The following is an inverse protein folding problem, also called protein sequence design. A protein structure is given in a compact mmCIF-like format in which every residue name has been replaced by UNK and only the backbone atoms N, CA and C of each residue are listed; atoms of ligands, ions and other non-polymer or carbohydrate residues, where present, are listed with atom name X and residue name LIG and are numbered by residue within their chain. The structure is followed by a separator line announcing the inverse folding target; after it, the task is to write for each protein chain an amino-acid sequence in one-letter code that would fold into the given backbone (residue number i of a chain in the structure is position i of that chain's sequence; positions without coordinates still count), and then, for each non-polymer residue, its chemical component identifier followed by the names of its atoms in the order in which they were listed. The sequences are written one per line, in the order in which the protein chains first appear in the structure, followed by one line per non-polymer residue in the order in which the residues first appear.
data_IF_795321207953
#
_entry.id   IF_795321207953
#
_cell.length_a   1.000
_cell.length_b   1.000
_cell.length_c   1.000
_cell.angle_alpha   90.00
_cell.angle_beta   90.00
_cell.angle_gamma   90.00
#
_symmetry.space_group_name_H-M   'P 1'
#
loop_
_entity.id
_entity.type
_entity.pdbx_description
1 polymer ?
#
# COMPACT_ATOMS: atom_id res chain seq x y z
N UNK A 1 -0.97 31.15 3.62
CA UNK A 1 -1.85 30.43 3.73
C UNK A 1 -1.76 29.27 3.96
N UNK A 2 -2.89 29.11 5.03
CA UNK A 2 -2.94 28.67 6.53
C UNK A 2 -2.31 26.53 5.86
N UNK A 3 -0.75 26.87 6.67
CA UNK A 3 -0.33 25.38 6.45
C UNK A 3 -1.01 24.18 7.44
N UNK A 4 -2.34 23.46 7.51
CA UNK A 4 -3.35 22.83 7.75
C UNK A 4 -2.84 21.38 7.25
N UNK A 5 -1.75 20.88 7.37
CA UNK A 5 -1.23 19.73 7.05
C UNK A 5 -2.22 19.15 7.09
N UNK A 6 -2.74 18.20 6.31
CA UNK A 6 -3.63 17.21 5.52
C UNK A 6 -3.79 15.86 6.82
N UNK A 7 -2.69 15.74 7.28
CA UNK A 7 -2.68 15.08 8.50
C UNK A 7 -3.84 14.98 9.65
N UNK A 8 -3.65 16.63 10.26
CA UNK A 8 -4.19 16.93 11.47
C UNK A 8 -5.66 16.51 11.10
N UNK A 9 -6.31 17.10 9.73
CA UNK A 9 -8.15 16.80 10.05
C UNK A 9 -7.80 15.07 10.31
N UNK A 10 -7.18 14.21 9.49
CA UNK A 10 -7.33 12.69 9.54
C UNK A 10 -7.20 12.61 11.05
N UNK A 11 -6.09 12.88 11.66
CA UNK A 11 -5.84 12.50 12.82
C UNK A 11 -6.92 12.93 14.13
N UNK A 12 -7.61 14.38 13.86
CA UNK A 12 -9.20 14.73 14.18
C UNK A 12 -10.21 13.97 14.44
N UNK A 13 -10.57 13.47 13.17
CA UNK A 13 -11.63 12.66 12.92
C UNK A 13 -11.63 11.40 13.27
N UNK A 14 -10.09 10.43 13.36
CA UNK A 14 -10.00 9.90 13.98
C UNK A 14 -10.38 9.38 15.68
N UNK A 15 -9.78 10.55 16.21
CA UNK A 15 -9.56 10.95 17.77
C UNK A 15 -11.38 10.92 18.35
N UNK A 16 -11.98 11.94 16.82
CA UNK A 16 -13.66 11.91 17.40
C UNK A 16 -14.30 11.07 17.25
N UNK A 17 -13.93 9.96 16.15
CA UNK A 17 -14.53 8.83 15.85
C UNK A 17 -14.58 8.05 16.79
N UNK A 18 -13.21 7.54 17.55
CA UNK A 18 -12.87 6.72 18.34
C UNK A 18 -13.69 7.15 19.83
N UNK A 19 -14.13 8.40 20.32
CA UNK A 19 -14.94 8.93 20.84
C UNK A 19 -16.33 8.77 20.83
N UNK A 20 -16.63 8.52 19.67
CA UNK A 20 -17.97 8.47 19.35
C UNK A 20 -18.02 7.15 19.65
N UNK A 21 -17.79 6.21 18.98
CA UNK A 21 -17.73 4.58 18.87
C UNK A 21 -18.05 4.25 20.47
N UNK A 22 -16.85 4.59 21.68
CA UNK A 22 -16.81 4.74 22.62
C UNK A 22 -18.10 5.15 23.60
N UNK A 23 -18.96 6.48 23.01
CA UNK A 23 -20.14 6.60 23.44
C UNK A 23 -21.19 5.71 23.23
N UNK A 24 -21.46 5.08 21.98
CA UNK A 24 -22.10 4.25 21.20
C UNK A 24 -22.05 2.80 22.16
N UNK A 25 -20.57 2.16 22.79
CA UNK A 25 -21.03 1.22 23.45
C UNK A 25 -21.13 1.17 24.44
N UNK A 26 -20.82 2.55 25.55
CA UNK A 26 -21.76 2.39 26.47
C UNK A 26 -23.09 2.91 26.82
N UNK A 27 -23.60 3.39 25.61
CA UNK A 27 -24.89 3.33 25.59
C UNK A 27 -25.40 1.76 25.62
N UNK A 28 -25.01 1.21 24.44
CA UNK A 28 -25.33 -0.22 24.13
C UNK A 28 -25.73 -1.26 25.74
N UNK A 29 -24.27 -0.60 26.49
CA UNK A 29 -24.62 -1.29 27.86
C UNK A 29 -25.82 -0.96 28.44
N UNK A 30 -25.87 0.46 28.46
CA UNK A 30 -26.54 0.62 29.56
C UNK A 30 -28.14 0.61 29.26
N UNK A 31 -28.41 -0.11 27.65
CA UNK A 31 -29.48 -0.40 27.30
C UNK A 31 -30.00 -2.04 27.54
N UNK A 32 -28.98 -2.20 28.42
CA UNK A 32 -29.34 -3.95 28.66
C UNK A 32 -30.81 -4.65 29.18
N UNK A 33 -31.94 -3.66 29.59
CA UNK A 33 -33.00 -4.25 30.19
C UNK A 33 -34.18 -3.47 29.17
N UNK A 34 -33.76 -3.29 28.06
CA UNK A 34 -35.15 -3.16 27.05
C UNK A 34 -34.88 -3.15 25.63
N UNK A 35 -35.84 -3.27 25.10
CA UNK A 35 -36.11 -3.68 23.17
C UNK A 35 -35.47 -3.12 22.58
N UNK A 36 -33.85 -2.73 22.01
CA UNK A 36 -33.37 -1.95 21.62
C UNK A 36 -33.88 -1.78 20.31
N UNK A 37 -34.11 -0.37 19.75
CA UNK A 37 -34.92 0.38 18.66
C UNK A 37 -33.77 0.09 17.25
N UNK A 38 -34.46 -0.62 16.58
CA UNK A 38 -33.92 -1.06 15.17
C UNK A 38 -32.74 0.64 14.61
N UNK A 39 -33.10 1.61 15.05
CA UNK A 39 -32.51 2.84 14.48
C UNK A 39 -31.27 2.74 15.29
N UNK A 40 -30.97 2.52 16.62
CA UNK A 40 -30.16 2.46 17.71
C UNK A 40 -29.02 1.35 16.86
N UNK A 41 -29.51 0.39 16.56
CA UNK A 41 -28.90 -0.67 15.91
C UNK A 41 -28.10 -0.39 14.89
N UNK A 42 -28.67 0.28 13.58
CA UNK A 42 -28.31 0.67 12.70
C UNK A 42 -27.17 1.79 12.57
N UNK A 43 -26.96 3.04 13.30
CA UNK A 43 -26.58 3.86 13.83
C UNK A 43 -24.88 3.11 14.54
N UNK A 44 -25.60 2.46 15.53
CA UNK A 44 -24.21 1.39 15.93
C UNK A 44 -23.11 0.72 14.66
N UNK A 45 -24.30 -0.05 13.84
CA UNK A 45 -23.30 -0.55 12.98
C UNK A 45 -22.49 0.71 11.50
N UNK A 46 -22.95 1.88 11.72
CA UNK A 46 -22.91 2.81 10.52
C UNK A 46 -21.39 3.49 11.52
N UNK A 47 -21.30 3.58 12.80
CA UNK A 47 -20.53 4.12 13.35
C UNK A 47 -19.06 3.33 13.31
N UNK A 48 -19.54 1.93 13.63
CA UNK A 48 -18.67 0.75 13.58
C UNK A 48 -17.56 0.99 12.37
N UNK A 49 -18.57 1.13 11.17
CA UNK A 49 -18.25 0.99 9.86
C UNK A 49 -17.18 2.14 9.43
N UNK A 50 -17.43 3.33 9.88
CA UNK A 50 -17.03 4.56 9.65
C UNK A 50 -15.70 4.32 10.06
N UNK A 51 -15.41 4.12 11.57
CA UNK A 51 -14.70 4.07 12.61
C UNK A 51 -13.08 2.64 12.01
N UNK A 52 -13.54 1.62 11.48
CA UNK A 52 -12.54 1.08 10.70
C UNK A 52 -12.42 1.76 9.32
N UNK A 53 -13.04 2.28 8.88
CA UNK A 53 -12.63 2.93 7.36
C UNK A 53 -11.29 4.01 8.13
N UNK A 54 -11.46 4.63 9.46
CA UNK A 54 -11.01 5.69 9.62
C UNK A 54 -9.19 4.83 10.11
N UNK A 55 -9.34 3.85 10.68
CA UNK A 55 -8.78 3.13 11.64
C UNK A 55 -7.61 2.64 10.47
N UNK A 56 -8.35 2.67 9.17
CA UNK A 56 -7.62 1.74 8.21
C UNK A 56 -7.01 3.03 7.21
N UNK A 57 -7.32 3.87 6.89
CA UNK A 57 -6.90 5.22 6.64
C UNK A 57 -5.87 5.82 7.09
N UNK A 58 -5.92 5.73 8.67
CA UNK A 58 -4.83 6.15 9.42
C UNK A 58 -4.07 5.12 9.57
N UNK A 59 -3.90 4.00 9.28
CA UNK A 59 -2.70 3.17 9.91
C UNK A 59 -1.68 2.96 8.27
N UNK A 60 -2.65 3.44 7.14
CA UNK A 60 -1.89 3.64 5.65
C UNK A 60 -0.99 4.83 6.09
N UNK A 61 -1.82 5.88 6.05
CA UNK A 61 -1.00 7.50 6.00
C UNK A 61 -0.31 7.79 6.82
N UNK A 62 -0.24 7.51 8.09
CA UNK A 62 0.82 7.79 9.28
C UNK A 62 2.09 7.54 8.99
N UNK A 63 2.32 6.11 8.83
CA UNK A 63 4.04 5.67 8.30
C UNK A 63 4.41 6.36 7.37
N UNK A 64 3.68 6.70 6.25
CA UNK A 64 3.98 7.62 4.92
C UNK A 64 4.79 9.26 5.16
N UNK A 65 3.76 9.46 6.16
CA UNK A 65 3.86 11.37 6.88
C UNK A 65 4.75 11.05 8.36
N UNK A 66 5.64 9.59 8.62
CA UNK A 66 6.48 9.58 9.51
C UNK A 66 5.79 10.13 10.87
N UNK A 67 4.48 9.83 10.83
CA UNK A 67 4.06 10.22 12.45
C UNK A 67 3.41 8.97 12.95
N UNK A 68 3.03 8.78 14.33
CA UNK A 68 2.55 7.83 15.17
C UNK A 68 1.48 7.51 14.88
N UNK A 69 0.84 6.09 14.39
CA UNK A 69 -0.86 5.63 14.45
C UNK A 69 -1.77 6.89 15.54
N UNK A 70 -2.64 7.07 15.29
CA UNK A 70 -3.97 8.09 16.40
C UNK A 70 -4.09 6.87 16.95
N UNK A 71 -4.92 5.54 16.38
CA UNK A 71 -5.73 4.37 16.74
C UNK A 71 -4.15 3.46 17.58
N UNK A 72 -4.26 3.68 18.95
CA UNK A 72 -3.26 2.01 19.54
C UNK A 72 -3.96 0.84 19.17
N UNK A 73 -3.06 -0.13 19.40
CA UNK A 73 -3.60 -1.66 18.81
C UNK A 73 -4.60 -2.24 19.76
N UNK A 74 -4.32 -1.38 20.83
CA UNK A 74 -5.70 -2.21 22.57
C UNK A 74 -7.29 -1.90 21.58
N UNK A 75 -6.94 -1.15 21.14
CA UNK A 75 -8.38 -0.07 20.55
C UNK A 75 -9.06 -1.19 19.16
N UNK A 76 -7.84 -1.61 18.58
CA UNK A 76 -8.43 -2.51 17.38
C UNK A 76 -8.73 -3.97 17.82
N UNK A 77 -8.12 -4.55 18.97
CA UNK A 77 -8.39 -5.81 19.62
C UNK A 77 -9.29 -6.14 20.42
N UNK A 78 -10.41 -5.19 20.82
CA UNK A 78 -11.25 -5.09 21.64
C UNK A 78 -11.78 -6.45 21.44
N UNK A 79 -11.98 -7.60 20.29
CA UNK A 79 -12.58 -8.72 20.28
C UNK A 79 -11.34 -10.19 21.02
N UNK A 80 -10.14 -9.92 21.12
CA UNK A 80 -9.05 -10.67 21.16
C UNK A 80 -8.48 -10.78 22.54
N UNK A 81 -8.56 -9.75 23.07
CA UNK A 81 -7.86 -9.52 24.32
C UNK A 81 -8.66 -10.75 25.26
N UNK A 82 -9.67 -11.55 25.24
CA UNK A 82 -10.18 -12.65 26.06
C UNK A 82 -9.12 -13.25 26.99
N UNK A 83 -7.31 -13.58 27.00
CA UNK A 83 -6.92 -14.25 27.73
C UNK A 83 -5.30 -14.41 27.55
N UNK A 84 -4.92 -13.33 27.35
CA UNK A 84 -3.62 -13.00 27.59
C UNK A 84 -3.04 -11.82 28.39
N UNK A 85 -2.79 -11.84 29.49
CA UNK A 85 -2.90 -10.75 30.16
C UNK A 85 -1.47 -10.38 30.22
N UNK A 86 -0.31 -10.71 29.42
CA UNK A 86 1.41 -10.06 29.37
C UNK A 86 1.90 -10.51 27.77
N UNK A 87 0.83 -10.57 26.85
CA UNK A 87 1.37 -10.57 25.50
C UNK A 87 1.28 -8.76 25.05
N UNK A 88 2.07 -8.21 24.83
CA UNK A 88 1.97 -6.76 24.11
C UNK A 88 1.04 -6.91 22.78
N UNK A 89 -0.04 -6.08 22.97
CA UNK A 89 -1.15 -5.57 22.12
C UNK A 89 -0.70 -5.18 20.64
N UNK A 90 -0.19 -6.06 19.87
CA UNK A 90 0.61 -6.39 18.86
C UNK A 90 -0.18 -7.05 17.66
N UNK A 91 -0.39 -6.46 16.82
CA UNK A 91 -0.92 -6.99 15.16
C UNK A 91 0.25 -7.87 14.52
N UNK A 92 -0.10 -9.16 14.94
CA UNK A 92 0.33 -10.55 13.96
C UNK A 92 0.34 -10.76 13.15
N UNK A 93 0.67 -11.47 12.26
CA UNK A 93 0.26 -12.28 10.99
C UNK A 93 -0.91 -13.38 11.89
N UNK A 94 -0.61 -14.27 12.70
CA UNK A 94 -1.20 -15.41 13.08
C UNK A 94 -3.22 -14.69 12.83
N UNK A 95 -3.05 -13.61 13.40
CA UNK A 95 -4.46 -12.62 13.66
C UNK A 95 -5.36 -12.50 12.26
N UNK A 96 -4.47 -12.97 11.19
CA UNK A 96 -4.64 -12.65 10.42
C UNK A 96 -5.08 -13.57 9.00
N UNK A 97 -4.31 -14.75 9.16
CA UNK A 97 -4.45 -16.00 8.90
C UNK A 97 -5.79 -16.45 9.00
N UNK A 98 -6.90 -16.92 8.35
CA UNK A 98 -8.28 -17.58 8.73
C UNK A 98 -7.88 -18.77 7.94
N UNK A 99 -7.78 -19.60 8.15
CA UNK A 99 -8.15 -21.29 8.09
C UNK A 99 -9.03 -20.94 6.69
N UNK A 100 -9.09 -21.51 5.37
CA UNK A 100 -10.22 -21.55 3.99
C UNK A 100 -9.63 -22.50 3.72
N UNK A 101 -9.87 -23.73 3.81
CA UNK A 101 -10.46 -25.06 3.21
C UNK A 101 -10.19 -24.56 1.70
N UNK A 102 -11.42 -23.98 1.43
CA UNK A 102 -12.41 -23.90 0.52
C UNK A 102 -10.69 -22.84 -0.87
N UNK A 103 -9.78 -22.00 -0.33
CA UNK A 103 -8.61 -21.70 -0.92
C UNK A 103 -7.64 -22.74 -1.45
N UNK A 104 -7.36 -22.42 -2.96
CA UNK A 104 -6.41 -23.34 -3.57
C UNK A 104 -5.08 -23.34 -3.10
N UNK A 105 -4.68 -24.12 -2.93
CA UNK A 105 -2.90 -23.92 -2.18
C UNK A 105 -2.11 -23.78 -3.12
N UNK A 106 -2.24 -23.50 -4.42
CA UNK A 106 -1.54 -22.48 -5.06
C UNK A 106 -2.49 -21.32 -5.59
N UNK A 107 -2.53 -20.44 -5.15
CA UNK A 107 -3.49 -19.32 -5.90
C UNK A 107 -2.28 -18.88 -7.22
N UNK A 108 -2.76 -18.48 -8.76
CA UNK A 108 -2.80 -18.08 -9.80
C UNK A 108 -4.11 -17.36 -10.04
N UNK A 109 -3.42 -16.41 -11.39
CA UNK A 109 -4.07 -15.78 -12.53
C UNK A 109 -4.28 -16.73 -13.96
N UNK A 110 -4.98 -17.48 -14.67
CA UNK A 110 -5.87 -17.23 -14.60
C UNK A 110 -7.21 -17.79 -13.40
N UNK A 111 -7.94 -17.50 -12.87
CA UNK A 111 -8.71 -18.50 -11.77
C UNK A 111 -9.97 -17.66 -12.00
N UNK A 112 -11.50 -18.38 -11.63
CA UNK A 112 -12.68 -18.37 -11.39
C UNK A 112 -12.79 -16.61 -10.65
N UNK A 113 -13.97 -15.72 -11.34
CA UNK A 113 -14.20 -14.46 -10.73
C UNK A 113 -14.18 -14.31 -9.21
N UNK A 114 -14.70 -15.57 -8.46
CA UNK A 114 -15.11 -15.83 -7.16
C UNK A 114 -13.97 -16.24 -6.32
N UNK A 115 -13.04 -16.82 -7.21
CA UNK A 115 -11.65 -17.46 -6.46
C UNK A 115 -10.41 -16.31 -6.19
N UNK A 116 -10.84 -15.34 -7.76
CA UNK A 116 -9.94 -14.14 -7.68
C UNK A 116 -10.57 -12.75 -6.47
N UNK A 117 -12.13 -12.91 -6.07
CA UNK A 117 -12.66 -11.48 -5.69
C UNK A 117 -11.85 -11.93 -3.94
N UNK A 118 -12.33 -13.30 -3.98
CA UNK A 118 -12.03 -14.00 -2.35
C UNK A 118 -10.62 -13.46 -2.02
N UNK A 119 -9.49 -13.91 -3.29
CA UNK A 119 -8.06 -13.67 -3.07
C UNK A 119 -7.26 -12.14 -2.56
N UNK A 120 -8.56 -11.20 -3.20
CA UNK A 120 -8.31 -10.41 -3.10
C UNK A 120 -8.93 -9.69 -1.84
N UNK A 121 -10.04 -9.51 -1.51
CA UNK A 121 -10.47 -9.71 -0.10
C UNK A 121 -9.54 -9.98 1.04
N UNK A 122 -8.97 -10.95 0.83
CA UNK A 122 -7.98 -11.58 2.14
C UNK A 122 -6.68 -11.11 1.92
N UNK A 123 -6.13 -10.33 0.90
CA UNK A 123 -5.34 -9.15 0.56
C UNK A 123 -4.82 -8.24 1.26
N UNK A 124 -6.31 -7.64 0.97
CA UNK A 124 -6.37 -6.38 1.84
C UNK A 124 -6.15 -6.09 3.34
N UNK A 125 -6.31 -7.22 4.17
CA UNK A 125 -5.81 -7.18 5.42
C UNK A 125 -4.43 -7.07 6.12
N UNK A 126 -3.92 -7.81 5.11
CA UNK A 126 -2.08 -8.19 5.09
C UNK A 126 -1.63 -6.85 4.80
N UNK A 127 -2.32 -6.07 3.67
CA UNK A 127 -1.29 -4.59 3.33
C UNK A 127 -1.44 -3.84 4.50
N UNK A 128 -2.73 -3.69 5.31
CA UNK A 128 -2.57 -2.80 6.62
C UNK A 128 -2.13 -3.33 7.57
N UNK A 129 -1.98 -4.68 7.66
CA UNK A 129 -0.85 -5.15 8.61
C UNK A 129 0.57 -4.77 8.32
N UNK A 130 0.75 -4.65 7.02
CA UNK A 130 2.66 -4.32 6.86
C UNK A 130 2.56 -2.88 7.21
N UNK A 131 1.91 -2.03 7.00
CA UNK A 131 1.47 -0.46 7.18
C UNK A 131 2.29 -0.37 8.99
N UNK A 132 1.45 -1.31 9.50
CA UNK A 132 1.25 -1.46 10.99
C UNK A 132 2.69 -1.60 11.34
N UNK A 133 3.04 -2.57 10.75
CA UNK A 133 4.82 -3.18 10.82
C UNK A 133 5.57 -2.21 10.80
N UNK A 134 5.26 -1.39 9.99
CA UNK A 134 6.06 -0.31 9.50
C UNK A 134 5.95 0.90 10.47
N UNK A 135 4.97 1.51 10.77
CA UNK A 135 5.11 2.21 12.30
C UNK A 135 5.48 1.38 13.44
N UNK A 136 5.76 0.39 13.88
CA UNK A 136 6.25 -0.19 14.82
C UNK A 136 7.53 0.07 14.94
N UNK A 137 8.18 0.17 13.17
CA UNK A 137 9.68 -0.01 12.98
C UNK A 137 9.93 1.64 13.27
N UNK A 138 9.42 2.42 12.88
CA UNK A 138 9.26 4.03 12.97
C UNK A 138 9.69 4.23 14.48
N UNK A 139 8.63 3.79 15.12
CA UNK A 139 8.37 4.04 16.51
C UNK A 139 9.47 3.95 17.68
N UNK A 140 10.13 2.26 17.44
CA UNK A 140 11.69 2.01 17.87
C UNK A 140 12.71 2.50 17.17
N UNK A 141 12.87 3.27 16.31
CA UNK A 141 13.66 3.75 15.82
C UNK A 141 13.65 5.51 16.30
N UNK A 142 12.45 5.52 16.12
CA UNK A 142 11.88 7.48 16.69
C UNK A 142 12.60 7.46 18.59
N UNK A 143 11.71 6.15 19.28
CA UNK A 143 12.24 6.31 21.14
C UNK A 143 13.84 5.58 20.94
N UNK A 144 14.98 5.75 19.72
CA UNK A 144 16.13 4.48 19.66
C UNK A 144 16.34 3.60 20.74
N UNK A 145 15.33 3.05 20.45
CA UNK A 145 15.47 1.73 21.40
C UNK A 145 16.73 0.89 21.07
N UNK A 146 17.10 -0.37 21.54
CA UNK A 146 18.34 -1.06 21.13
C UNK A 146 18.30 -1.68 20.21
N UNK A 147 19.34 -1.87 19.43
CA UNK A 147 19.53 -2.35 18.07
C UNK A 147 19.04 -3.77 18.30
N UNK A 148 18.93 -4.90 19.14
CA UNK A 148 18.37 -5.98 19.36
C UNK A 148 16.46 -5.70 18.79
N UNK A 149 15.74 -5.10 19.96
CA UNK A 149 14.56 -4.27 19.83
C UNK A 149 14.45 -3.73 18.33
N UNK A 150 14.92 -3.29 17.76
CA UNK A 150 14.36 -2.56 16.43
C UNK A 150 14.67 -3.86 15.29
N UNK A 151 15.64 -4.63 15.61
CA UNK A 151 15.75 -5.88 14.71
C UNK A 151 14.61 -6.93 14.79
N UNK A 152 14.37 -7.07 16.20
CA UNK A 152 13.03 -8.05 16.50
C UNK A 152 11.66 -7.73 15.98
N UNK A 153 11.60 -6.12 15.73
CA UNK A 153 10.17 -5.10 14.94
C UNK A 153 10.57 -5.65 13.53
N UNK A 154 11.47 -5.48 12.98
CA UNK A 154 12.05 -5.69 11.52
C UNK A 154 11.53 -6.71 10.97
N UNK A 155 11.87 -7.90 12.31
CA UNK A 155 11.40 -9.22 11.66
C UNK A 155 9.67 -9.46 10.91
N UNK A 156 9.18 -8.72 12.37
CA UNK A 156 7.71 -9.13 11.96
C UNK A 156 7.08 -8.30 10.63
N UNK A 157 7.78 -6.88 10.01
CA UNK A 157 7.40 -6.99 8.60
C UNK A 157 8.43 -7.86 7.70
N UNK A 158 9.35 -8.13 7.98
CA UNK A 158 10.01 -9.04 6.77
C UNK A 158 9.08 -10.72 6.74
N UNK A 159 8.38 -10.94 7.94
CA UNK A 159 7.73 -12.26 7.74
C UNK A 159 6.55 -11.90 7.24
N UNK A 160 5.85 -10.60 7.11
CA UNK A 160 4.73 -10.14 6.40
C UNK A 160 5.18 -10.46 5.49
N UNK A 161 5.61 -9.50 4.23
CA UNK A 161 6.59 -9.67 2.80
C UNK A 161 6.58 -11.15 2.46
N UNK A 162 7.54 -11.87 3.34
CA UNK A 162 8.09 -12.91 3.11
C UNK A 162 6.43 -14.41 2.85
N UNK A 163 5.45 -13.96 3.69
CA UNK A 163 4.15 -14.66 2.97
C UNK A 163 3.20 -14.26 2.31
N UNK A 164 3.14 -12.81 1.98
CA UNK A 164 2.76 -12.30 0.80
C UNK A 164 3.45 -12.55 -0.57
N UNK A 165 4.63 -12.91 -0.51
CA UNK A 165 5.11 -13.38 -1.37
C UNK A 165 5.00 -15.02 -2.04
N UNK A 166 4.76 -15.73 -0.57
CA UNK A 166 4.44 -17.00 -0.73
C UNK A 166 2.76 -17.28 -1.50
N UNK A 167 1.84 -16.70 -0.93
CA UNK A 167 0.50 -16.26 -1.22
C UNK A 167 0.22 -15.50 -2.12
N UNK A 168 0.42 -14.58 -2.52
CA UNK A 168 -0.10 -13.42 -3.47
C UNK A 168 0.74 -13.00 -4.40
N UNK A 169 1.78 -12.72 -4.30
CA UNK A 169 2.86 -12.35 -5.52
C UNK A 169 2.35 -12.71 -6.56
N UNK A 170 2.62 -14.48 -6.94
CA UNK A 170 2.37 -14.48 -8.39
C UNK A 170 1.17 -14.40 -8.60
N UNK A 171 -0.08 -14.70 -8.28
CA UNK A 171 -1.44 -14.18 -8.44
C UNK A 171 -1.36 -12.76 -8.93
N UNK A 172 -1.37 -11.42 -8.20
CA UNK A 172 -0.98 -10.35 -8.84
C UNK A 172 -0.32 -9.99 -9.67
N UNK A 173 0.74 -10.52 -9.79
CA UNK A 173 1.98 -10.39 -11.14
C UNK A 173 0.86 -11.04 -12.39
N UNK A 174 0.00 -12.21 -12.17
CA UNK A 174 -0.20 -12.85 -13.80
C UNK A 174 -1.60 -12.03 -13.62
N UNK A 175 -2.55 -11.33 -12.68
CA UNK A 175 -3.42 -10.45 -13.23
C UNK A 175 -3.21 -9.20 -13.84
N UNK A 176 -1.60 -8.34 -13.53
CA UNK A 176 -1.16 -7.41 -14.38
C UNK A 176 -1.07 -7.90 -15.46
N UNK A 177 -0.11 -8.68 -15.72
CA UNK A 177 0.27 -9.53 -17.47
C UNK A 177 -1.44 -9.74 -17.73
N UNK A 178 -2.32 -10.21 -17.45
CA UNK A 178 -4.00 -10.26 -18.45
C UNK A 178 -4.57 -8.90 -17.80
N UNK A 179 -4.64 -8.24 -17.49
CA UNK A 179 -5.04 -6.70 -16.46
C UNK A 179 -6.48 -6.29 -17.54
N UNK A 180 -6.37 -6.62 -19.33
CA UNK A 180 -7.43 -6.81 -19.66
C UNK A 180 -8.33 -7.54 -19.73
N UNK A 181 -8.06 -8.68 -19.34
CA UNK A 181 -9.01 -10.01 -19.36
C UNK A 181 -9.71 -10.18 -17.35
N UNK A 182 -9.17 -9.00 -16.39
CA UNK A 182 -10.05 -8.98 -15.47
C UNK A 182 -10.74 -8.04 -15.62
N UNK A 183 -11.97 -8.61 -14.36
CA UNK A 183 -13.30 -8.07 -15.05
C UNK A 183 -13.21 -6.14 -13.94
N UNK A 184 -13.87 -5.55 -14.79
CA UNK A 184 -13.69 -4.12 -14.10
C UNK A 184 -14.25 -3.88 -12.59
N UNK A 185 -14.58 -4.92 -12.10
CA UNK A 185 -14.75 -4.65 -10.80
C UNK A 185 -13.11 -4.79 -10.05
N UNK A 186 -12.71 -6.06 -10.35
CA UNK A 186 -11.43 -6.13 -9.73
C UNK A 186 -10.54 -5.56 -10.36
N UNK A 187 -10.45 -4.74 -11.65
CA UNK A 187 -9.41 -3.61 -11.59
C UNK A 187 -8.82 -2.52 -10.70
N UNK A 188 -9.77 -2.26 -10.30
CA UNK A 188 -9.75 -0.93 -9.40
C UNK A 188 -9.10 -1.40 -7.88
N UNK A 189 -9.86 -2.74 -7.32
CA UNK A 189 -8.91 -3.27 -6.06
C UNK A 189 -7.42 -3.93 -6.68
N UNK A 190 -7.19 -4.13 -7.91
CA UNK A 190 -6.17 -4.83 -7.63
C UNK A 190 -4.67 -3.60 -7.71
N UNK A 191 -5.17 -2.46 -8.45
CA UNK A 191 -4.72 -0.94 -8.13
C UNK A 191 -4.26 -0.85 -6.70
N UNK A 192 -5.90 -0.37 -6.35
CA UNK A 192 -5.49 0.00 -4.52
C UNK A 192 -4.99 -1.01 -3.69
N UNK A 193 -4.35 -2.50 -4.08
CA UNK A 193 -3.50 -2.92 -3.04
C UNK A 193 -2.76 -2.75 -3.32
N UNK A 194 -2.43 -3.58 -4.60
CA UNK A 194 -1.12 -3.64 -5.10
C UNK A 194 0.28 -2.67 -5.25
N UNK A 195 -0.58 -1.09 -5.33
CA UNK A 195 0.31 0.44 -5.26
C UNK A 195 0.38 0.10 -4.16
N UNK A 196 -0.46 0.25 -2.89
CA UNK A 196 -0.20 0.40 -1.64
C UNK A 196 0.65 -0.66 -1.01
N UNK A 197 0.22 -2.06 -1.29
CA UNK A 197 1.20 -3.05 -1.12
C UNK A 197 3.44 -2.46 -1.54
N UNK A 198 3.06 -2.25 -2.50
CA UNK A 198 4.50 -2.20 -3.03
C UNK A 198 5.09 -0.68 -2.53
N UNK A 199 4.15 0.57 -2.43
CA UNK A 199 4.33 1.44 -1.22
C UNK A 199 5.31 1.29 -0.33
N UNK A 200 4.41 0.16 0.51
CA UNK A 200 5.06 -0.32 1.87
C UNK A 200 5.86 -0.89 1.74
N UNK A 201 6.87 -1.45 1.21
CA UNK A 201 7.51 -2.37 0.55
C UNK A 201 8.88 -1.16 0.29
N UNK A 202 8.55 -0.46 -0.49
CA UNK A 202 9.86 0.30 -0.57
C UNK A 202 10.44 1.41 0.73
N UNK A 203 9.21 1.60 1.36
CA UNK A 203 8.93 2.29 2.85
C UNK A 203 9.67 1.49 3.53
N UNK A 204 8.89 0.48 4.04
CA UNK A 204 10.19 -1.04 4.70
C UNK A 204 11.79 -1.17 3.88
N UNK A 205 11.82 -0.85 2.57
CA UNK A 205 13.34 -0.98 2.40
C UNK A 205 14.01 -0.34 2.89
N UNK A 206 13.44 1.27 3.00
CA UNK A 206 14.17 2.63 3.82
C UNK A 206 14.58 2.47 5.17
N UNK A 207 13.49 1.56 5.90
CA UNK A 207 13.76 1.99 7.21
C UNK A 207 14.51 0.37 7.35
N UNK A 208 15.12 -0.39 7.01
CA UNK A 208 15.91 -1.43 6.57
C UNK A 208 17.04 -1.32 6.65
N UNK A 209 17.28 -0.74 5.45
CA UNK A 209 18.40 0.83 5.31
C UNK A 209 18.94 1.21 6.49
N UNK A 210 18.18 1.94 7.03
CA UNK A 210 17.92 2.76 8.74
C UNK A 210 18.54 1.99 9.50
N UNK A 211 17.60 0.55 9.08
CA UNK A 211 17.99 -0.65 10.91
C UNK A 211 19.46 -1.25 10.28
N UNK A 212 20.05 -1.34 8.86
CA UNK A 212 21.23 -2.22 8.85
C UNK A 212 22.37 -1.40 8.93
N UNK A 213 22.57 0.10 9.08
CA UNK A 213 23.59 1.24 8.70
C UNK A 213 23.45 1.14 10.47
N UNK A 214 22.86 0.85 11.24
CA UNK A 214 23.19 1.07 12.63
C UNK A 214 23.26 -0.39 13.13
N UNK A 215 23.05 -1.35 12.78
CA UNK A 215 23.55 -2.38 12.81
C UNK A 215 24.91 -2.80 12.56
N UNK A 216 25.92 -2.07 11.99
CA UNK A 216 26.70 -2.66 11.73
C UNK A 216 26.68 -4.33 10.81
N UNK A 217 26.19 -5.22 10.55
CA UNK A 217 25.69 -6.29 10.45
C UNK A 217 26.07 -6.76 8.85
N UNK A 218 27.00 -6.92 8.60
CA UNK A 218 27.40 -7.75 7.13
C UNK A 218 26.73 -8.86 6.50
N UNK A 219 24.85 -8.44 7.07
CA UNK A 219 24.19 -9.66 6.06
C UNK A 219 23.73 -9.21 5.12
N UNK A 220 23.29 -9.90 4.05
CA UNK A 220 23.16 -9.92 2.87
C UNK A 220 21.96 -8.60 2.40
N UNK A 221 21.68 -7.96 1.31
CA UNK A 221 21.57 -6.75 1.14
C UNK A 221 19.71 -7.02 0.89
N UNK A 222 19.11 -7.55 1.49
CA UNK A 222 17.77 -8.03 1.53
C UNK A 222 16.72 -7.05 1.41
N UNK A 223 16.73 -5.90 1.71
CA UNK A 223 16.51 -3.99 1.66
C UNK A 223 16.33 -4.29 0.19
N UNK A 224 17.45 -4.14 -0.17
CA UNK A 224 18.03 -3.84 -1.96
C UNK A 224 17.21 -4.52 -3.00
N UNK A 225 16.48 -5.61 -2.29
CA UNK A 225 15.74 -6.76 -3.35
C UNK A 225 14.10 -6.56 -3.07
N UNK A 226 14.21 -5.51 -2.08
CA UNK A 226 12.46 -5.70 -1.65
C UNK A 226 12.11 -4.57 -2.81
N UNK A 227 13.34 -3.12 -2.41
CA UNK A 227 13.68 -1.98 -3.04
C UNK A 227 13.21 -2.20 -4.69
N UNK A 228 13.93 -2.92 -5.23
CA UNK A 228 14.08 -2.87 -6.87
C UNK A 228 12.79 -3.80 -7.44
N UNK A 229 12.49 -5.07 -6.33
CA UNK A 229 11.08 -5.87 -6.67
C UNK A 229 9.98 -4.68 -6.89
N UNK A 230 9.60 -4.06 -5.99
CA UNK A 230 8.82 -3.39 -5.70
C UNK A 230 8.57 -1.69 -6.63
N UNK A 231 9.92 -1.43 -7.38
CA UNK A 231 10.01 -0.74 -8.03
C UNK A 231 9.71 -1.30 -9.62
N UNK A 232 9.97 -2.06 -9.66
CA UNK A 232 9.68 -3.34 -10.64
C UNK A 232 8.07 -3.19 -11.05
N UNK A 233 7.35 -4.35 -9.71
CA UNK A 233 6.24 -3.99 -9.93
C UNK A 233 5.28 -3.02 -9.88
N UNK A 234 5.49 -1.52 -9.54
CA UNK A 234 5.17 -0.25 -9.92
C UNK A 234 4.98 -0.04 -11.22
N UNK A 235 5.95 -0.01 -11.94
CA UNK A 235 6.34 0.15 -13.47
C UNK A 235 5.40 -0.90 -14.15
N UNK A 236 5.44 -1.96 -13.67
CA UNK A 236 4.69 -3.04 -14.17
C UNK A 236 3.31 -2.82 -14.62
N UNK A 237 2.64 -2.30 -13.29
CA UNK A 237 1.42 -1.87 -12.62
C UNK A 237 1.21 -0.54 -13.62
N UNK A 238 2.28 0.32 -13.60
CA UNK A 238 2.04 1.58 -14.51
C UNK A 238 1.76 1.64 -15.99
N UNK A 239 2.26 0.64 -16.58
CA UNK A 239 2.29 -0.25 -18.18
C UNK A 239 1.00 -0.61 -18.14
N UNK A 240 0.14 -1.41 -17.17
CA UNK A 240 -0.80 -2.04 -17.59
C UNK A 240 -2.27 -1.14 -17.45
N UNK A 241 -2.06 -0.29 -16.38
CA UNK A 241 -3.36 0.83 -16.09
C UNK A 241 -3.81 1.87 -16.60
N UNK A 242 -2.51 2.36 -17.40
CA UNK A 242 -2.12 3.41 -18.40
C UNK A 242 -2.55 3.19 -20.31
N UNK A 243 -3.52 3.19 -20.05
CA UNK A 243 -3.15 2.85 -21.71
C UNK A 243 -2.58 3.96 -22.84
N UNK A 244 -2.04 2.83 -23.43
CA UNK A 244 -1.25 2.86 -25.10
C UNK A 244 -2.16 3.92 -25.61
N UNK A 245 -1.73 5.19 -26.30
CA UNK A 245 -2.73 5.70 -27.32
C UNK A 245 -3.48 5.04 -28.50
N UNK A 246 -3.27 4.32 -29.11
CA UNK A 246 -3.82 3.14 -29.73
C UNK A 246 -4.42 1.79 -29.24
N UNK A 247 -4.44 1.54 -27.89
CA UNK A 247 -5.73 0.84 -27.40
C UNK A 247 -7.18 0.89 -27.35
N UNK A 248 -8.12 0.45 -28.15
CA UNK A 248 -9.43 0.54 -28.17
C UNK A 248 -10.07 0.16 -26.71
N UNK A 249 -9.60 0.89 -26.13
CA UNK A 249 -10.68 0.71 -24.79
C UNK A 249 -12.22 0.13 -24.98
N UNK A 250 -12.54 -0.79 -24.85
CA UNK A 250 -14.23 -1.46 -25.27
C UNK A 250 -14.33 -0.77 -24.20
N UNK A 251 -15.28 0.41 -24.33
CA UNK A 251 -16.31 1.19 -23.31
C UNK A 251 -17.09 0.44 -22.55
N UNK A 252 -17.06 0.55 -21.40
CA UNK A 252 -17.97 -0.26 -20.18
C UNK A 252 -19.60 0.45 -20.90
N UNK A 253 -20.78 0.28 -20.93
CA UNK A 253 -21.75 0.38 -21.18
C UNK A 253 -22.27 0.76 -19.66
N UNK A 254 -22.54 1.87 -19.25
CA UNK A 254 -23.37 2.56 -17.53
C UNK A 254 -22.07 2.54 -16.38
N UNK A 255 -20.13 2.98 -17.43
CA UNK A 255 -19.66 3.33 -16.12
C UNK A 255 -18.81 4.87 -16.61
N UNK A 256 -19.08 5.04 -15.19
CA UNK A 256 -18.49 7.05 -15.30
C UNK A 256 -17.22 7.58 -16.09
N UNK A 257 -16.97 7.99 -17.17
CA UNK A 257 -16.09 8.32 -17.90
C UNK A 257 -14.67 8.24 -17.14
N UNK A 258 -14.39 9.21 -16.10
CA UNK A 258 -12.98 8.30 -15.06
C UNK A 258 -13.00 7.21 -14.89
N UNK A 259 -13.95 6.38 -15.15
CA UNK A 259 -13.00 4.64 -15.30
C UNK A 259 -12.89 4.30 -16.06
N UNK A 260 -13.22 4.63 -17.48
CA UNK A 260 -13.31 3.98 -18.39
C UNK A 260 -11.77 4.53 -19.02
N UNK A 261 -11.21 5.72 -18.51
CA UNK A 261 -10.23 6.29 -19.14
C UNK A 261 -9.16 5.56 -18.58
N UNK A 262 -8.53 5.54 -16.94
CA UNK A 262 -7.86 4.40 -16.28
C UNK A 262 -8.63 4.84 -14.80
N UNK A 263 -8.28 3.51 -14.41
CA UNK A 263 -8.40 3.04 -12.81
C UNK A 263 -7.49 3.95 -12.04
N UNK A 264 -6.50 4.49 -12.45
CA UNK A 264 -5.90 5.76 -11.59
C UNK A 264 -6.33 6.64 -11.18
N UNK A 265 -7.43 6.99 -12.25
CA UNK A 265 -8.56 7.96 -11.70
C UNK A 265 -9.38 7.92 -11.31
N UNK A 266 -9.79 6.69 -10.61
CA UNK A 266 -10.94 6.21 -9.50
C UNK A 266 -10.80 5.98 -8.26
N UNK A 267 -9.45 5.78 -8.06
CA UNK A 267 -8.67 5.44 -6.77
C UNK A 267 -9.35 6.52 -5.48
N UNK A 268 -9.50 6.07 -4.41
CA UNK A 268 -10.04 7.01 -3.58
C UNK A 268 -8.96 7.39 -2.58
N UNK A 269 -7.52 7.38 -2.89
CA UNK A 269 -6.68 7.96 -2.08
C UNK A 269 -4.92 7.95 -3.05
N UNK A 270 -5.74 9.10 -3.46
CA UNK A 270 -4.48 9.86 -4.95
C UNK A 270 -3.20 10.17 -4.19
N UNK A 271 -3.20 10.51 -3.10
CA UNK A 271 -1.75 10.39 -2.29
C UNK A 271 -1.13 9.40 -2.52
N UNK A 272 -1.25 8.03 -2.18
CA UNK A 272 -0.48 6.79 -2.58
C UNK A 272 0.04 7.06 -3.62
N UNK A 273 -0.82 6.61 -4.73
CA UNK A 273 -0.87 6.51 -6.13
C UNK A 273 0.65 7.50 -6.42
N UNK A 274 0.60 9.03 -6.20
CA UNK A 274 1.42 9.55 -6.31
C UNK A 274 3.03 9.21 -5.60
N UNK A 275 2.55 8.88 -4.09
CA UNK A 275 3.72 8.99 -3.65
C UNK A 275 4.63 7.58 -4.04
N UNK A 276 3.63 6.47 -4.39
CA UNK A 276 4.55 4.87 -5.11
C UNK A 276 5.10 5.14 -6.56
N UNK A 277 4.41 5.60 -7.49
CA UNK A 277 4.94 6.06 -8.65
C UNK A 277 6.31 6.90 -8.56
N UNK A 278 5.97 7.94 -7.97
CA UNK A 278 7.01 9.17 -7.27
C UNK A 278 8.21 8.35 -6.94
N UNK A 279 8.27 7.42 -6.21
CA UNK A 279 9.14 6.51 -5.62
C UNK A 279 9.84 5.84 -6.71
N UNK A 280 8.87 5.07 -7.16
CA UNK A 280 9.64 4.12 -8.36
C UNK A 280 10.11 4.95 -9.31
N UNK A 281 9.82 6.16 -9.92
CA UNK A 281 10.35 6.98 -10.79
C UNK A 281 12.09 7.15 -10.62
N UNK A 282 11.91 7.77 -9.35
CA UNK A 282 13.16 8.28 -8.59
C UNK A 282 14.58 7.00 -8.13
N UNK A 283 13.94 6.00 -8.53
CA UNK A 283 14.40 4.74 -8.13
C UNK A 283 15.57 3.98 -9.26
N UNK A 284 14.16 3.98 -10.48
CA UNK A 284 14.67 3.53 -11.76
C UNK A 284 15.77 4.54 -12.20
N UNK A 285 15.20 6.23 -12.48
CA UNK A 285 16.58 7.36 -12.63
C UNK A 285 17.67 6.73 -11.64
N UNK A 286 17.51 6.78 -10.43
CA UNK A 286 19.09 6.43 -9.65
C UNK A 286 19.47 4.98 -10.04
N UNK A 287 18.89 4.09 -10.60
CA UNK A 287 19.19 3.04 -11.13
C UNK A 287 20.34 3.64 -12.65
N UNK A 288 19.50 4.12 -13.39
CA UNK A 288 19.86 4.76 -15.03
C UNK A 288 21.19 5.94 -14.88
N UNK A 289 21.17 6.54 -13.92
CA UNK A 289 22.15 7.58 -13.51
C UNK A 289 23.36 7.02 -12.75
N UNK A 290 23.43 6.15 -12.20
CA UNK A 290 24.36 4.43 -12.01
C UNK A 290 25.19 3.64 -12.89
N UNK A 291 24.33 3.28 -13.92
CA UNK A 291 24.84 2.78 -14.63
C UNK A 291 25.33 3.39 -15.87
N UNK A 292 25.23 4.93 -15.88
CA UNK A 292 25.76 5.91 -16.92
C UNK A 292 27.09 6.10 -16.66
N UNK A 293 27.60 5.85 -15.04
CA UNK A 293 28.78 6.16 -14.42
C UNK A 293 29.64 4.91 -14.70
N UNK A 294 29.27 3.75 -14.97
CA UNK A 294 29.94 2.63 -15.00
C UNK A 294 31.45 2.95 -16.39
N UNK A 295 31.94 2.27 -16.51
CA UNK A 295 32.91 2.35 -17.78
C UNK A 295 32.75 1.61 -18.49
N UNK A 296 31.69 0.62 -18.20
CA UNK A 296 31.11 -0.85 -19.16
C UNK A 296 29.94 -0.55 -19.53
N UNK A 297 29.44 1.05 -19.59
CA UNK A 297 28.08 0.82 -19.91
C UNK A 297 27.47 -0.29 -21.35
N UNK A 298 28.36 -0.51 -22.28
CA UNK A 298 28.10 -0.59 -23.34
C UNK A 298 27.72 -2.39 -23.24
N UNK A 299 27.72 -2.97 -21.99
CA UNK A 299 27.18 -4.32 -21.20
C UNK A 299 26.62 -4.37 -20.65
N UNK A 300 25.88 -2.95 -19.99
CA UNK A 300 24.88 -2.68 -19.25
C UNK A 300 23.58 -2.33 -19.91
N UNK A 301 23.71 -1.98 -21.38
CA UNK A 301 22.81 -1.59 -22.19
C UNK A 301 21.32 -1.90 -21.82
N UNK A 302 21.07 -3.20 -22.09
CA UNK A 302 19.91 -4.23 -21.87
C UNK A 302 19.47 -3.69 -20.49
N UNK A 303 19.95 -3.26 -19.25
CA UNK A 303 19.54 -3.14 -17.68
C UNK A 303 18.75 -1.76 -17.87
N UNK A 304 19.99 -0.47 -18.61
CA UNK A 304 19.53 0.76 -18.97
C UNK A 304 18.66 1.13 -19.72
N UNK A 305 18.27 0.07 -20.30
CA UNK A 305 17.10 0.17 -21.24
C UNK A 305 15.68 -0.54 -20.41
N UNK A 306 15.51 -1.48 -20.04
CA UNK A 306 14.62 -1.48 -19.44
C UNK A 306 14.65 -0.76 -18.07
N UNK A 307 15.60 -0.45 -17.52
CA UNK A 307 15.39 1.02 -16.24
C UNK A 307 14.91 1.71 -17.29
N UNK A 308 15.15 2.12 -18.01
CA UNK A 308 14.56 3.86 -18.64
C UNK A 308 13.27 3.70 -19.19
N UNK A 309 12.48 2.09 -19.56
CA UNK A 309 11.33 1.94 -19.97
C UNK A 309 10.33 1.63 -18.83
N UNK A 310 11.25 1.34 -17.45
CA UNK A 310 10.13 1.20 -16.25
C UNK A 310 10.09 2.76 -15.60
N UNK A 311 10.90 3.54 -16.06
CA UNK A 311 11.16 5.13 -15.85
C UNK A 311 9.88 5.72 -16.70
N UNK A 312 9.90 5.38 -17.47
CA UNK A 312 9.04 5.95 -18.02
C UNK A 312 7.36 5.44 -18.10
N UNK A 313 7.03 4.43 -17.76
CA UNK A 313 6.23 3.95 -17.58
C UNK A 313 5.49 4.55 -16.08
N UNK A 314 6.01 4.76 -15.05
CA UNK A 314 5.81 5.47 -13.67
C UNK A 314 5.30 6.87 -14.40
N UNK A 315 6.04 7.51 -14.79
CA UNK A 315 6.04 8.98 -14.91
C UNK A 315 4.95 8.83 -16.16
N UNK A 316 4.23 8.45 -16.89
CA UNK A 316 2.92 8.48 -17.46
C UNK A 316 1.79 8.06 -16.69
N UNK A 317 2.18 7.36 -15.78
CA UNK A 317 1.17 6.97 -14.84
C UNK A 317 0.85 8.53 -14.24
N UNK A 318 1.79 9.34 -12.96
CA UNK A 318 2.01 10.44 -12.81
C UNK A 318 1.54 11.23 -13.74
N UNK A 319 1.61 11.41 -15.05
CA UNK A 319 0.82 12.25 -15.69
C UNK A 319 -0.32 11.84 -16.06
N UNK A 320 -0.82 11.08 -15.87
CA UNK A 320 -2.26 10.05 -15.90
C UNK A 320 -3.01 10.81 -14.85
N UNK A 321 -2.10 10.83 -13.51
CA UNK A 321 -2.47 11.34 -11.79
C UNK A 321 -2.84 13.15 -12.32
N UNK A 322 -1.97 13.58 -12.89
CA UNK A 322 -2.07 15.29 -13.19
C UNK A 322 -3.22 15.69 -12.86
N UNK A 323 -4.66 14.75 -13.79
CA UNK A 323 -6.01 15.62 -14.02
C UNK A 323 -6.69 15.38 -12.93
N UNK A 324 -6.16 14.91 -11.73
CA UNK A 324 -6.91 14.59 -10.20
C UNK A 324 -5.89 15.02 -8.99
N UNK A 325 -4.84 15.42 -9.10
CA UNK A 325 -3.62 16.16 -8.07
C UNK A 325 -2.75 16.90 -8.58
N UNK A 326 -2.73 18.07 -8.44
CA UNK A 326 -1.45 19.01 -8.26
C UNK A 326 -0.18 18.82 -7.93
N UNK A 327 0.30 17.77 -7.02
CA UNK A 327 1.20 17.49 -6.75
C UNK A 327 1.52 16.36 -7.80
N UNK A 328 1.12 15.60 -8.16
CA UNK A 328 1.32 14.54 -9.43
C UNK A 328 1.84 15.68 -11.24
N UNK A 329 0.68 16.92 -10.92
CA UNK A 329 1.04 17.58 -12.13
C UNK A 329 2.47 18.22 -11.45
N UNK A 330 2.94 18.63 -10.58
CA UNK A 330 4.18 19.20 -11.02
C UNK A 330 5.31 18.36 -10.64
N UNK A 331 5.11 17.31 -10.17
CA UNK A 331 5.78 16.63 -10.22
C UNK A 331 6.37 15.95 -11.70
N UNK A 332 5.49 15.58 -12.50
CA UNK A 332 5.67 15.10 -13.94
C UNK A 332 6.29 16.27 -14.89
N UNK A 333 5.78 17.36 -14.85
CA UNK A 333 6.53 18.44 -15.22
C UNK A 333 8.13 18.89 -14.59
N UNK A 334 8.33 17.95 -13.82
CA UNK A 334 9.81 18.11 -13.02
C UNK A 334 10.70 16.50 -13.84
N UNK A 335 10.11 15.46 -13.94
CA UNK A 335 10.46 14.67 -14.60
C UNK A 335 10.30 14.30 -15.80
N UNK A 336 9.45 14.86 -17.10
CA UNK A 336 9.21 14.76 -18.21
C UNK A 336 10.77 15.35 -18.84
N UNK A 337 11.15 16.11 -18.59
CA UNK A 337 12.38 16.95 -19.24
C UNK A 337 12.90 15.57 -19.60
N UNK A 338 13.55 15.25 -17.92
CA UNK A 338 14.87 14.74 -17.90
C UNK A 338 14.37 13.24 -18.61
N UNK A 339 12.98 12.58 -18.54
CA UNK A 339 13.11 11.51 -19.50
C UNK A 339 13.30 11.52 -21.41
N UNK A 340 13.10 12.60 -21.61
CA UNK A 340 13.03 13.53 -22.93
C UNK A 340 14.76 13.03 -23.31
N UNK A 341 15.56 13.87 -22.51
CA UNK A 341 16.64 14.19 -22.49
C UNK A 341 17.82 12.79 -22.46
N UNK A 342 16.89 11.44 -21.84
CA UNK A 342 17.38 10.39 -21.50
C UNK A 342 17.24 9.44 -22.93
N UNK A 343 15.89 9.64 -23.41
CA UNK A 343 15.55 8.87 -24.75
C UNK A 343 16.18 9.61 -25.93
N UNK A 344 17.66 10.78 -26.21
CA UNK A 344 17.96 11.41 -26.79
C UNK A 344 18.77 10.35 -27.27
N UNK A 345 19.45 10.58 -28.46
CA UNK A 345 20.51 9.17 -28.90
C UNK A 345 22.04 10.36 -28.46
#
# INVERSE_FOLDING_TARGET
MSNDRPSAHLDQATRTMLALKYRFEMEGLRSHGGSKDTSTLQSQRTVGFLYWLLVMFDTVVSPLNKRPVVIADEHCMAGFIQNTENVPCQWRLHMFLKDDSEMPQSLRWPCSEIVASRAIIKAAPIKFLLYRQLSYIQNALRKRSSTHNIINVAKGAITVCRYWDMTYASFFQGLLRGYDRVSPKLRSWVVCIFTAWNLGTLVLADLLELVHEKATTGGTNSYMDIRLSSAINLAELASAVVPHKTSHIKQLPKCHAAVQESPLLTDPCTSILVEAFTRASLYHLSTICELKKHEWFDVEMESFWQSLQWFESCVRALTCLSKRSKLAQSIAEILLPTLRDLQSP
#
